data_IF_077617093061
#
_entry.id   IF_077617093061
#
_cell.length_a   1.000
_cell.length_b   1.000
_cell.length_c   1.000
_cell.angle_alpha   90.00
_cell.angle_beta   90.00
_cell.angle_gamma   90.00
#
_symmetry.space_group_name_H-M   'P 1'
#
loop_
_entity.id
_entity.type
_entity.pdbx_description
1 polymer ?
#
# COMPACT_ATOMS: atom_id res chain seq x y z
N UNK A 1 -15.40 -5.27 -28.62
CA UNK A 1 -15.17 -5.26 -27.06
C UNK A 1 -13.83 -6.11 -26.13
N UNK A 2 -14.01 -7.21 -26.66
CA UNK A 2 -13.48 -8.32 -26.26
C UNK A 2 -11.75 -8.38 -25.78
N UNK A 3 -11.27 -7.76 -27.04
CA UNK A 3 -9.48 -7.98 -26.77
C UNK A 3 -8.71 -7.41 -25.90
N UNK A 4 -9.45 -6.61 -25.47
CA UNK A 4 -8.68 -5.86 -24.69
C UNK A 4 -8.59 -6.29 -23.02
N UNK A 5 -9.59 -7.55 -22.39
CA UNK A 5 -9.18 -7.71 -21.09
C UNK A 5 -8.07 -8.97 -20.91
N UNK A 6 -7.84 -9.74 -22.20
CA UNK A 6 -7.30 -10.63 -22.34
C UNK A 6 -5.73 -10.67 -22.33
N UNK A 7 -5.16 -9.20 -22.89
CA UNK A 7 -3.72 -8.92 -22.99
C UNK A 7 -3.58 -8.45 -21.78
N UNK A 8 -4.39 -8.71 -20.53
CA UNK A 8 -3.34 -8.34 -19.17
C UNK A 8 -2.95 -7.03 -19.28
N UNK A 9 -3.41 -6.10 -20.06
CA UNK A 9 -2.61 -4.75 -20.13
C UNK A 9 -2.68 -3.93 -19.49
N UNK A 10 -4.10 -4.06 -18.40
CA UNK A 10 -4.64 -2.56 -17.84
C UNK A 10 -4.26 -3.22 -16.08
N UNK A 11 -3.11 -3.67 -15.71
CA UNK A 11 -3.34 -3.52 -14.23
C UNK A 11 -3.56 -2.49 -13.11
N UNK A 12 -3.95 -1.63 -13.70
CA UNK A 12 -4.39 -0.57 -12.87
C UNK A 12 -3.08 0.34 -12.48
N UNK A 13 -3.50 1.20 -11.16
CA UNK A 13 -2.49 1.86 -10.80
C UNK A 13 -1.20 1.15 -10.08
N UNK A 14 -0.14 0.78 -9.97
CA UNK A 14 0.80 0.40 -9.18
C UNK A 14 1.05 1.20 -8.03
N UNK A 15 1.01 0.51 -6.58
CA UNK A 15 1.38 0.85 -5.56
C UNK A 15 2.62 1.09 -5.32
N UNK A 16 3.11 2.24 -4.85
CA UNK A 16 4.46 2.98 -4.59
C UNK A 16 5.08 1.98 -3.54
N UNK A 17 5.78 1.23 -4.23
CA UNK A 17 6.82 0.22 -2.84
C UNK A 17 7.41 0.87 -2.14
N UNK A 18 8.62 1.76 -2.32
CA UNK A 18 9.18 3.26 -1.53
C UNK A 18 8.25 3.43 -0.52
N UNK A 19 7.05 4.37 -1.00
CA UNK A 19 6.42 4.57 0.25
C UNK A 19 5.41 3.41 1.21
N UNK A 20 5.36 2.75 0.68
CA UNK A 20 4.41 1.49 1.60
C UNK A 20 5.66 1.02 2.62
N UNK A 21 7.21 0.59 1.73
CA UNK A 21 7.93 0.76 2.84
C UNK A 21 8.41 1.13 4.12
N UNK A 22 8.55 2.50 3.50
CA UNK A 22 8.64 3.51 4.69
C UNK A 22 7.45 3.61 5.40
N UNK A 23 6.49 3.65 5.06
CA UNK A 23 4.43 3.40 6.27
C UNK A 23 5.34 2.50 7.03
N UNK A 24 5.74 0.92 6.52
CA UNK A 24 5.80 -0.33 7.69
C UNK A 24 7.07 0.19 8.57
N UNK A 25 7.84 0.42 8.42
CA UNK A 25 9.15 1.44 9.06
C UNK A 25 8.92 1.68 10.07
N UNK A 26 7.46 2.76 9.96
CA UNK A 26 7.46 4.11 10.48
C UNK A 26 6.20 3.18 11.67
N UNK A 27 5.49 2.55 11.04
CA UNK A 27 4.33 1.77 12.02
C UNK A 27 4.59 0.46 13.01
N UNK A 28 5.38 -0.41 12.25
CA UNK A 28 6.31 -1.32 12.88
C UNK A 28 7.47 -1.74 13.65
N UNK A 29 8.36 -0.56 13.42
CA UNK A 29 9.26 -0.79 13.97
C UNK A 29 9.37 0.39 14.92
N UNK A 30 9.11 1.65 14.19
CA UNK A 30 8.93 2.76 15.36
C UNK A 30 7.83 3.30 16.00
N UNK A 31 6.80 2.38 15.87
CA UNK A 31 5.38 2.68 16.95
C UNK A 31 4.22 3.93 16.78
N UNK A 32 5.18 4.39 15.48
CA UNK A 32 4.37 5.87 15.14
C UNK A 32 2.94 5.47 14.81
N UNK A 33 2.11 6.86 15.12
CA UNK A 33 0.83 7.06 15.20
C UNK A 33 0.21 7.21 13.62
N UNK A 34 -0.86 6.26 13.18
CA UNK A 34 -1.26 6.78 11.93
C UNK A 34 -1.08 8.23 11.17
N UNK A 35 -1.79 8.61 11.92
CA UNK A 35 -1.34 10.82 11.07
C UNK A 35 0.54 11.13 11.18
N UNK A 36 0.68 10.96 12.06
CA UNK A 36 2.42 10.87 12.16
C UNK A 36 2.67 10.68 10.92
N UNK A 37 2.71 9.24 10.77
CA UNK A 37 3.20 8.40 9.97
C UNK A 37 3.04 8.88 8.18
N UNK A 38 1.57 9.16 8.42
CA UNK A 38 0.87 9.83 7.33
C UNK A 38 1.81 11.22 6.76
N UNK A 39 2.20 12.34 7.65
CA UNK A 39 2.97 13.37 7.53
C UNK A 39 4.02 12.67 7.35
N UNK A 40 5.21 11.99 7.93
CA UNK A 40 6.15 11.49 7.78
C UNK A 40 6.71 10.53 6.56
N UNK A 41 5.53 10.26 5.57
CA UNK A 41 5.70 9.38 4.72
C UNK A 41 5.07 9.99 2.85
N UNK A 42 4.37 11.32 2.95
CA UNK A 42 4.02 12.54 2.44
C UNK A 42 2.42 11.62 1.94
N UNK A 43 2.15 11.16 2.63
CA UNK A 43 0.32 10.69 2.07
C UNK A 43 -0.73 10.55 2.81
N UNK A 44 -1.76 10.31 2.56
CA UNK A 44 -3.10 10.40 3.36
C UNK A 44 -3.50 9.12 4.09
N UNK A 45 -3.59 9.64 5.08
CA UNK A 45 -4.12 8.78 6.23
C UNK A 45 -4.54 7.35 5.91
N UNK A 46 -5.71 7.36 4.94
CA UNK A 46 -5.88 6.67 3.99
C UNK A 46 -5.05 5.37 3.19
N UNK A 47 -4.34 6.29 3.01
CA UNK A 47 -3.17 5.44 2.28
C UNK A 47 -2.16 4.17 3.45
N UNK A 48 -2.00 5.15 4.67
CA UNK A 48 -1.54 4.23 6.07
C UNK A 48 -2.02 3.09 5.94
N UNK A 49 -3.59 3.49 6.21
CA UNK A 49 -4.59 2.27 6.51
C UNK A 49 -4.32 1.65 5.83
N UNK A 50 -4.96 1.43 4.44
CA UNK A 50 -4.51 0.61 3.34
C UNK A 50 -3.61 -0.20 3.29
N UNK A 51 -2.07 0.37 3.41
CA UNK A 51 -1.31 -0.37 3.72
C UNK A 51 -0.72 -1.58 4.90
N UNK A 52 -1.18 -0.91 6.19
CA UNK A 52 -1.32 -1.81 7.27
C UNK A 52 -1.90 -2.53 6.65
N UNK A 53 -3.34 -2.71 6.94
CA UNK A 53 -4.75 -3.45 6.62
C UNK A 53 -5.01 -4.74 5.19
N UNK A 54 -3.91 -4.12 4.17
CA UNK A 54 -3.94 -4.52 2.86
C UNK A 54 -2.52 -6.05 3.22
N UNK A 55 -1.62 -6.37 4.43
CA UNK A 55 -1.05 -6.87 4.60
C UNK A 55 -2.08 -8.31 5.10
N UNK A 56 -2.82 -8.16 5.65
CA UNK A 56 -3.96 -9.68 6.19
C UNK A 56 -4.15 -10.55 4.60
N UNK A 57 -3.83 -10.35 3.53
CA UNK A 57 -4.15 -11.13 2.49
C UNK A 57 -2.74 -11.66 1.83
N UNK A 58 -2.10 -12.67 2.66
CA UNK A 58 -1.00 -14.14 2.05
C UNK A 58 -0.87 -14.93 3.41
N UNK A 59 -1.14 -15.94 3.39
CA UNK A 59 -0.56 -17.38 2.52
C UNK A 59 -2.07 -17.93 2.34
N UNK A 60 -2.84 -18.44 1.22
CA UNK A 60 -3.44 -19.87 1.25
C UNK A 60 -2.48 -20.19 -0.23
N UNK A 61 -1.82 -21.41 -0.02
CA UNK A 61 -1.58 -22.07 -1.08
C UNK A 61 -2.69 -22.42 -1.92
#
# INVERSE_FOLDING_TARGET
ICKAKTEGKYRGRVADAQKHELIRTLRLAHGKSLRETARLAGVSKMTVIRVCNGNHKQDTD
#
